data_IF_219295465777
#
_entry.id   IF_219295465777
#
_cell.length_a   1.000
_cell.length_b   1.000
_cell.length_c   1.000
_cell.angle_alpha   90.00
_cell.angle_beta   90.00
_cell.angle_gamma   90.00
#
_symmetry.space_group_name_H-M   'P 1'
#
loop_
_entity.id
_entity.type
_entity.pdbx_description
1 polymer ?
#
# COMPACT_ATOMS: atom_id res chain seq x y z
N UNK A 1 -11.56 -3.45 4.52
CA UNK A 1 -11.13 -3.61 2.92
C UNK A 1 -10.90 -2.30 2.62
N UNK A 2 -10.02 -2.19 1.56
CA UNK A 2 -9.14 -0.41 1.51
C UNK A 2 -9.45 -0.56 -0.10
N UNK A 3 -9.64 0.40 -0.68
CA UNK A 3 -10.09 0.92 -2.45
C UNK A 3 -8.77 1.85 -2.98
N UNK A 4 -9.19 1.77 -4.48
CA UNK A 4 -7.98 2.61 -4.66
C UNK A 4 -8.43 4.27 -4.45
N UNK A 5 -9.92 4.06 -4.66
CA UNK A 5 -9.75 5.57 -3.61
C UNK A 5 -9.72 6.29 -2.48
N UNK A 6 -9.85 5.37 -1.19
CA UNK A 6 -9.70 5.62 -0.13
C UNK A 6 -7.61 5.83 -0.33
N UNK A 7 -7.10 5.58 -1.17
CA UNK A 7 -5.45 5.47 -1.14
C UNK A 7 -5.82 6.71 -2.13
N UNK A 8 -6.21 7.05 -3.20
CA UNK A 8 -5.97 8.78 -3.66
C UNK A 8 -6.47 10.13 -2.47
N UNK A 9 -7.81 9.57 -1.44
CA UNK A 9 -8.19 10.14 -0.86
C UNK A 9 -7.25 10.62 0.64
N UNK A 10 -6.41 9.21 0.88
CA UNK A 10 -5.62 9.47 2.00
C UNK A 10 -4.49 10.25 2.06
N UNK A 11 -4.02 9.87 0.50
CA UNK A 11 -2.67 10.82 -0.16
C UNK A 11 -2.93 11.96 -0.14
N UNK A 12 -4.35 12.50 -0.25
CA UNK A 12 -3.77 14.22 -0.73
C UNK A 12 -4.47 14.47 0.67
N UNK A 13 -4.98 14.03 1.36
CA UNK A 13 -5.46 14.37 2.79
C UNK A 13 -4.30 14.95 3.60
N UNK A 14 -3.26 13.18 3.91
CA UNK A 14 -2.15 13.33 4.92
C UNK A 14 -0.64 13.84 4.39
N UNK A 15 -0.69 13.71 2.87
CA UNK A 15 0.74 14.06 3.02
C UNK A 15 0.55 14.88 1.30
N UNK A 16 -0.56 15.81 0.93
CA UNK A 16 -0.59 16.70 0.34
C UNK A 16 -0.25 16.62 -1.09
N UNK A 17 -0.35 15.06 -1.76
CA UNK A 17 0.14 14.62 -2.87
C UNK A 17 2.01 14.82 -3.18
N UNK A 18 2.23 14.74 -1.86
CA UNK A 18 3.77 15.42 -1.91
C UNK A 18 4.36 14.31 -2.96
N UNK A 19 5.13 14.43 -4.08
CA UNK A 19 5.61 13.10 -4.86
C UNK A 19 6.65 12.48 -4.45
N UNK A 20 7.85 13.43 -3.44
CA UNK A 20 8.81 12.79 -3.47
C UNK A 20 8.39 11.75 -1.43
N UNK A 21 7.32 11.35 -1.40
CA UNK A 21 6.97 10.18 -0.72
C UNK A 21 7.23 9.01 -1.50
N UNK A 22 7.72 7.94 -0.71
CA UNK A 22 7.89 6.39 -1.20
C UNK A 22 7.20 5.26 -0.42
N UNK A 23 6.35 4.42 -1.29
CA UNK A 23 5.08 3.85 -1.11
C UNK A 23 5.96 2.61 -0.31
N UNK A 24 5.58 2.02 1.23
CA UNK A 24 6.36 0.82 1.46
C UNK A 24 5.38 0.10 2.02
N UNK A 25 5.15 -1.24 2.69
CA UNK A 25 4.30 -1.88 3.06
C UNK A 25 5.05 -2.29 4.59
N UNK A 26 3.89 -1.88 5.31
CA UNK A 26 4.64 -1.87 6.53
C UNK A 26 3.61 -3.09 7.10
N UNK A 27 4.34 -3.95 8.04
CA UNK A 27 4.24 -5.04 8.55
C UNK A 27 3.47 -5.52 9.72
N UNK A 28 2.70 -5.62 9.63
CA UNK A 28 1.68 -5.58 11.35
C UNK A 28 2.00 -7.25 11.92
N UNK A 29 2.42 -7.61 13.49
CA UNK A 29 1.73 -8.89 13.54
C UNK A 29 1.12 -9.02 14.62
N UNK A 30 0.48 -9.75 15.00
CA UNK A 30 -0.41 -9.77 16.69
C UNK A 30 0.70 -10.01 17.53
N UNK A 31 0.07 -9.24 18.96
CA UNK A 31 1.10 -9.05 19.63
C UNK A 31 1.19 -10.53 21.01
N UNK A 32 1.98 -11.49 21.12
CA UNK A 32 1.74 -12.39 22.04
C UNK A 32 1.73 -12.58 23.50
N UNK A 33 1.28 -10.98 23.57
CA UNK A 33 0.62 -11.12 24.88
C UNK A 33 -0.55 -10.51 24.79
N UNK A 34 -1.23 -10.18 24.27
CA UNK A 34 -2.68 -9.60 23.48
C UNK A 34 -3.01 -9.49 22.53
N UNK A 35 -3.82 -10.28 22.26
CA UNK A 35 -4.15 -11.16 20.27
C UNK A 35 -5.48 -9.89 20.07
N UNK A 36 -5.88 -8.77 20.74
CA UNK A 36 -6.26 -7.70 19.99
C UNK A 36 -5.12 -6.72 19.14
N UNK A 37 -4.39 -6.69 20.15
CA UNK A 37 -3.58 -5.19 19.07
C UNK A 37 -2.60 -6.21 18.29
N UNK A 38 -1.71 -4.92 17.41
CA UNK A 38 -1.20 -5.27 16.07
C UNK A 38 -0.16 -4.19 16.54
N UNK A 39 1.36 -5.42 16.62
CA UNK A 39 2.59 -4.60 16.48
C UNK A 39 3.54 -4.57 15.41
N UNK A 40 4.04 -3.39 15.35
CA UNK A 40 5.19 -3.78 13.84
C UNK A 40 5.91 -4.62 13.43
N UNK A 41 5.86 -4.83 12.71
CA UNK A 41 6.90 -6.03 12.90
C UNK A 41 8.09 -5.58 11.40
N UNK A 42 7.83 -4.60 10.65
CA UNK A 42 9.02 -4.30 9.78
C UNK A 42 8.17 -3.36 8.51
N UNK A 43 9.39 -3.41 8.00
CA UNK A 43 9.13 -2.66 6.57
C UNK A 43 9.48 -3.88 5.27
N UNK A 44 8.78 -4.16 4.34
CA UNK A 44 8.85 -4.20 2.89
C UNK A 44 8.90 -3.22 1.48
N UNK A 45 10.11 -2.96 0.80
CA UNK A 45 9.78 -2.08 -0.62
C UNK A 45 9.06 -2.63 -1.26
N UNK A 46 8.13 -1.38 -1.66
CA UNK A 46 7.05 -1.78 -2.94
C UNK A 46 7.47 -1.18 -4.14
N UNK A 47 7.73 -1.76 -5.20
CA UNK A 47 8.46 -1.78 -6.42
C UNK A 47 7.35 -1.97 -7.98
N UNK A 48 6.18 -2.59 -7.56
CA UNK A 48 5.48 -2.85 -8.56
C UNK A 48 4.00 -2.74 -8.48
N UNK A 49 3.22 -2.29 -9.19
CA UNK A 49 1.76 -2.35 -9.48
C UNK A 49 1.08 -2.62 -10.56
N UNK A 50 0.07 -3.30 -10.38
CA UNK A 50 -0.26 -3.81 -11.02
C UNK A 50 -2.04 -4.02 -10.85
N UNK A 51 -2.79 -3.54 -11.55
CA UNK A 51 -4.14 -3.17 -12.05
C UNK A 51 -4.59 -4.41 -12.45
N UNK A 52 -5.60 -5.74 -12.30
CA UNK A 52 -6.43 -6.66 -12.47
C UNK A 52 -7.21 -6.35 -12.75
N UNK A 53 -8.13 -6.42 -13.86
CA UNK A 53 -9.35 -6.00 -13.95
C UNK A 53 -10.47 -7.14 -13.55
N UNK A 54 -10.05 -8.56 -13.94
CA UNK A 54 -10.52 -9.45 -13.96
C UNK A 54 -10.87 -9.77 -12.16
N UNK A 55 -9.82 -9.75 -11.47
CA UNK A 55 -10.21 -9.59 -9.92
C UNK A 55 -11.15 -8.50 -9.36
N UNK A 56 -10.39 -7.44 -9.97
CA UNK A 56 -10.88 -5.95 -9.24
C UNK A 56 -9.76 -5.35 -8.59
N UNK A 57 -8.57 -5.73 -8.32
CA UNK A 57 -7.69 -5.39 -8.08
C UNK A 57 -6.83 -4.43 -8.24
N UNK A 58 -6.13 -3.53 -7.06
CA UNK A 58 -4.42 -3.33 -7.29
C UNK A 58 -3.58 -3.60 -6.27
N UNK A 59 -3.04 -4.37 -7.06
CA UNK A 59 -1.92 -5.48 -6.33
C UNK A 59 -0.68 -4.45 -6.58
N UNK A 60 -0.29 -3.95 -5.30
CA UNK A 60 1.64 -4.13 -4.68
C UNK A 60 2.14 -5.21 -4.17
N UNK A 61 3.23 -5.03 -5.17
CA UNK A 61 4.41 -6.45 -5.50
C UNK A 61 5.79 -5.39 -4.71
N UNK A 62 6.41 -6.54 -4.78
CA UNK A 62 7.88 -6.64 -4.89
C UNK A 62 8.68 -7.93 -5.66
N UNK A 63 9.79 -7.28 -6.34
CA UNK A 63 9.90 -7.94 -7.56
C UNK A 63 11.70 -8.28 -6.89
N UNK A 64 12.10 -7.82 -5.65
CA UNK A 64 12.64 -8.51 -5.36
C UNK A 64 14.65 -7.26 -5.51
N UNK A 65 13.79 -6.18 -6.44
CA UNK A 65 14.89 -5.18 -6.68
C UNK A 65 14.89 -4.01 -5.66
N UNK A 66 15.89 -3.04 -5.49
CA UNK A 66 16.19 -2.16 -4.85
C UNK A 66 14.94 -0.65 -4.95
N UNK A 67 14.78 -0.85 -6.38
CA UNK A 67 13.79 0.04 -7.00
C UNK A 67 12.60 0.13 -5.66
N UNK A 68 12.16 1.59 -5.93
CA UNK A 68 11.15 1.95 -5.16
C UNK A 68 9.65 2.30 -6.05
N UNK A 69 8.39 2.60 -5.47
CA UNK A 69 7.49 3.44 -6.59
C UNK A 69 7.33 4.34 -5.45
N UNK A 70 7.56 5.94 -5.87
CA UNK A 70 7.25 7.28 -5.23
C UNK A 70 5.54 7.52 -6.01
N UNK A 71 5.25 8.45 -4.67
CA UNK A 71 3.55 8.59 -5.00
C UNK A 71 3.53 9.51 -6.17
N UNK A 72 4.69 10.12 -6.94
CA UNK A 72 4.53 10.56 -8.45
C UNK A 72 4.20 9.89 -9.05
N UNK A 73 4.80 8.67 -8.92
CA UNK A 73 4.85 7.36 -9.86
C UNK A 73 3.06 6.61 -9.37
N UNK A 74 2.76 6.49 -8.33
CA UNK A 74 2.09 5.90 -8.17
C UNK A 74 0.25 6.96 -8.90
N UNK A 75 0.37 8.05 -8.13
CA UNK A 75 -1.42 8.27 -7.92
C UNK A 75 -1.31 8.99 -9.34
N UNK A 76 -0.49 9.70 -10.59
CA UNK A 76 -1.02 9.66 -11.87
C UNK A 76 -2.00 8.78 -12.30
N UNK A 77 -1.27 7.85 -12.85
CA UNK A 77 -2.33 6.13 -13.44
C UNK A 77 -3.50 5.78 -12.49
N UNK A 78 -3.57 6.12 -11.96
CA UNK A 78 -4.80 6.07 -10.90
C UNK A 78 -6.25 6.97 -10.94
N UNK A 79 -5.29 8.20 -11.23
CA UNK A 79 -6.33 9.38 -11.54
C UNK A 79 -7.00 9.04 -12.47
N UNK A 80 -6.33 8.46 -13.50
CA UNK A 80 -7.04 8.72 -14.84
C UNK A 80 -7.77 7.32 -15.14
N UNK A 81 -8.22 6.40 -14.28
CA UNK A 81 -9.09 5.27 -14.27
C UNK A 81 -10.46 6.06 -14.15
N UNK A 82 -11.41 4.96 -14.65
CA UNK A 82 -12.58 5.50 -14.36
C UNK A 82 -13.24 5.13 -12.95
N UNK A 83 -14.44 5.62 -12.96
CA UNK A 83 -14.83 5.47 -11.17
C UNK A 83 -14.83 4.05 -10.99
N UNK A 84 -15.62 3.14 -11.64
CA UNK A 84 -15.77 1.52 -11.63
C UNK A 84 -14.47 0.82 -11.02
N UNK A 85 -13.31 1.24 -11.76
CA UNK A 85 -12.12 0.69 -11.51
C UNK A 85 -11.45 1.61 -10.49
N UNK A 86 -12.00 2.85 -10.02
CA UNK A 86 -11.33 3.59 -8.24
C UNK A 86 -12.11 2.34 -7.22
N UNK A 87 -13.05 1.81 -7.22
CA UNK A 87 -13.40 0.95 -6.46
C UNK A 87 -12.49 -0.56 -6.05
N UNK A 88 -11.46 -0.60 -7.20
CA UNK A 88 -10.77 -1.82 -7.15
C UNK A 88 -9.85 -1.89 -5.29
N UNK A 89 -10.10 -3.39 -5.17
CA UNK A 89 -9.89 -3.31 -3.86
C UNK A 89 -7.83 -3.44 -4.06
N UNK A 90 -7.55 -3.03 -2.59
CA UNK A 90 -6.44 -3.00 -2.80
C UNK A 90 -5.72 -4.18 -1.94
N UNK A 91 -4.63 -4.78 -2.65
CA UNK A 91 -4.36 -6.08 -2.36
C UNK A 91 -2.12 -6.06 -2.22
N UNK A 92 -1.62 -6.68 -1.63
CA UNK A 92 -0.39 -7.06 -1.30
C UNK A 92 0.33 -8.55 -1.87
N UNK A 93 1.23 -8.17 -2.65
CA UNK A 93 1.87 -9.52 -2.51
C UNK A 93 3.63 -8.81 -2.10
N UNK A 94 3.99 -9.11 -1.04
CA UNK A 94 5.19 -8.81 -0.45
C UNK A 94 6.30 -9.99 -0.47
N UNK A 95 6.12 -11.33 -0.64
CA UNK A 95 6.79 -12.61 -0.91
C UNK A 95 6.00 -13.59 -1.07
N UNK A 96 6.25 -14.83 -1.07
CA UNK A 96 5.54 -16.04 -1.43
C UNK A 96 4.79 -16.72 -0.55
N UNK A 97 5.61 -16.32 0.96
CA UNK A 97 4.76 -16.30 2.38
C UNK A 97 3.57 -15.40 2.50
N UNK A 98 3.26 -14.23 2.04
CA UNK A 98 2.97 -13.16 2.26
C UNK A 98 2.44 -12.97 0.71
N UNK A 99 1.52 -13.44 0.12
CA UNK A 99 1.09 -13.29 -1.19
C UNK A 99 -0.68 -13.26 -0.76
N UNK A 100 -1.40 -11.80 -0.88
CA UNK A 100 -2.89 -11.91 -1.39
C UNK A 100 -3.28 -11.05 -0.19
N UNK A 101 -2.63 -10.11 0.42
CA UNK A 101 -2.56 -9.50 1.80
C UNK A 101 -3.75 -8.17 1.48
N UNK A 102 -4.50 -8.45 2.87
CA UNK A 102 -5.34 -7.18 2.44
C UNK A 102 -4.81 -6.23 3.01
N UNK A 103 -4.84 -5.06 2.24
CA UNK A 103 -4.53 -3.59 3.10
C UNK A 103 -5.59 -2.84 3.99
N UNK A 104 -5.02 -3.11 5.41
CA UNK A 104 -5.84 -2.64 6.48
C UNK A 104 -5.61 -1.57 7.26
N UNK A 105 -4.61 -0.29 6.44
CA UNK A 105 -4.93 0.67 7.43
C UNK A 105 -3.45 1.94 6.44
N UNK A 106 -3.17 2.81 6.02
CA UNK A 106 -2.39 3.96 5.91
C UNK A 106 -2.06 4.67 7.23
N UNK A 107 -0.22 5.06 6.72
CA UNK A 107 0.58 5.69 7.47
C UNK A 107 1.45 6.37 6.91
N UNK A 108 1.89 7.13 7.51
CA UNK A 108 3.29 7.88 6.97
C UNK A 108 4.68 8.25 7.86
N UNK A 109 5.26 8.53 7.31
CA UNK A 109 6.77 9.21 7.93
C UNK A 109 7.25 10.15 7.43
N UNK A 110 6.94 11.34 8.10
CA UNK A 110 7.84 12.19 7.29
C UNK A 110 8.62 12.89 7.31
N UNK A 111 10.00 12.35 8.36
CA UNK A 111 11.25 12.34 8.41
C UNK A 111 11.90 11.70 7.72
N UNK A 112 11.03 10.63 7.31
CA UNK A 112 11.73 9.74 6.07
C UNK A 112 10.98 9.37 5.02
N UNK A 113 10.44 10.63 4.79
CA UNK A 113 9.26 10.48 3.43
C UNK A 113 9.10 9.39 2.86
N UNK A 114 8.36 8.51 3.87
CA UNK A 114 7.26 7.54 3.66
C UNK A 114 5.96 7.13 3.43
N UNK A 115 4.91 6.79 2.97
CA UNK A 115 3.74 6.56 2.53
C UNK A 115 3.42 4.96 2.60
N UNK A 116 3.29 4.38 4.11
CA UNK A 116 3.01 3.33 4.86
C UNK A 116 1.31 2.60 4.30
N UNK A 117 1.53 1.19 3.73
CA UNK A 117 0.24 0.82 3.60
C UNK A 117 0.76 -0.19 4.48
N UNK A 118 -0.39 -0.80 5.15
CA UNK A 118 -0.12 -1.11 6.59
C UNK A 118 -1.25 -2.80 5.82
N UNK A 119 -0.02 -4.14 6.43
CA UNK A 119 -0.76 -5.22 6.53
C UNK A 119 -0.44 -6.16 7.28
N UNK A 120 -1.32 -7.17 7.75
CA UNK A 120 -1.59 -8.01 9.26
C UNK A 120 -0.84 -9.69 8.61
N UNK A 121 0.47 -9.74 8.98
CA UNK A 121 0.90 -10.93 9.19
C UNK A 121 0.82 -11.87 10.20
#
# INVERSE_FOLDING_TARGET
>A
MKFIIDLIEDVREQIGNHEAYVVTAGLLKTDETDSTKLIYAGEAPLNLIVVDEETRQLNFKMDGSDTRVSIGELIPPLLILDMDAMMYELRMDVNVQYSDMEVIGFGKNDEQKKYILFIKI
#
